data_IF_460113799836
#
_entry.id   IF_460113799836
#
_cell.length_a   1.000
_cell.length_b   1.000
_cell.length_c   1.000
_cell.angle_alpha   90.00
_cell.angle_beta   90.00
_cell.angle_gamma   90.00
#
_symmetry.space_group_name_H-M   'P 1'
#
loop_
_entity.id
_entity.type
_entity.pdbx_description
1 polymer ?
#
# COMPACT_ATOMS: atom_id res chain seq x y z
N UNK A 1 -13.33 -12.69 22.10
CA UNK A 1 -12.32 -12.20 21.65
C UNK A 1 -11.63 -11.34 21.09
N UNK A 2 -10.68 -10.91 21.12
CA UNK A 2 -9.74 -9.68 20.54
C UNK A 2 -9.73 -10.16 18.57
N UNK A 3 -10.75 -9.64 18.06
CA UNK A 3 -10.51 -9.80 16.48
C UNK A 3 -9.53 -9.75 15.83
N UNK A 4 -8.63 -11.04 15.52
CA UNK A 4 -7.15 -10.65 15.11
C UNK A 4 -7.52 -10.10 13.98
N UNK A 5 -7.24 -8.34 13.46
CA UNK A 5 -6.95 -7.84 12.13
C UNK A 5 -6.16 -8.56 11.28
N UNK A 6 -6.14 -8.58 10.29
CA UNK A 6 -5.24 -9.10 8.90
C UNK A 6 -4.24 -8.07 8.58
N UNK A 7 -2.76 -8.58 8.68
CA UNK A 7 -1.66 -7.55 8.55
C UNK A 7 -2.12 -6.88 6.75
N UNK A 8 -1.03 -5.88 6.95
CA UNK A 8 -1.16 -5.34 5.92
C UNK A 8 -0.77 -6.02 4.25
N UNK A 9 0.42 -6.95 4.50
CA UNK A 9 0.94 -8.14 3.15
C UNK A 9 -0.28 -8.29 2.75
N UNK A 10 -0.77 -9.34 3.46
CA UNK A 10 -1.97 -10.54 3.00
C UNK A 10 -3.05 -9.41 2.69
N UNK A 11 -3.54 -8.59 3.28
CA UNK A 11 -4.59 -7.48 3.60
C UNK A 11 -4.38 -7.23 1.80
N UNK A 12 -3.34 -6.77 1.42
CA UNK A 12 -3.18 -5.73 0.26
C UNK A 12 -3.01 -7.12 -1.25
N UNK A 13 -2.46 -8.02 -0.62
CA UNK A 13 -2.66 -9.18 -2.01
C UNK A 13 -3.56 -9.65 -2.22
N UNK A 14 -4.90 -9.70 -1.03
CA UNK A 14 -6.96 -10.44 -1.12
C UNK A 14 -6.56 -8.50 -2.27
N UNK A 15 -6.96 -7.60 -1.63
CA UNK A 15 -6.97 -6.65 -2.65
C UNK A 15 -6.67 -6.37 -3.77
N UNK A 16 -5.96 -7.06 -4.24
CA UNK A 16 -5.11 -6.76 -5.57
C UNK A 16 -6.03 -8.13 -6.53
N UNK A 17 -5.93 -9.49 -6.15
CA UNK A 17 -6.58 -10.25 -6.06
C UNK A 17 -8.17 -10.10 -6.38
N UNK A 18 -8.48 -9.23 -6.08
CA UNK A 18 -10.13 -9.28 -5.96
C UNK A 18 -10.54 -8.24 -7.12
N UNK A 19 -9.67 -7.88 -7.47
CA UNK A 19 -9.87 -6.76 -9.08
C UNK A 19 -10.77 -5.72 -8.59
N UNK A 20 -11.44 -5.48 -7.30
CA UNK A 20 -12.27 -4.46 -7.73
C UNK A 20 -11.98 -2.77 -7.45
N UNK A 21 -10.95 -2.64 -7.41
CA UNK A 21 -9.98 -1.32 -7.71
C UNK A 21 -9.31 -1.13 -8.81
N UNK A 22 -9.97 -0.21 -9.80
CA UNK A 22 -9.43 -0.09 -10.74
C UNK A 22 -7.86 0.48 -10.70
N UNK A 23 -7.43 0.02 -11.44
CA UNK A 23 -5.55 0.31 -11.75
C UNK A 23 -5.01 -0.44 -10.86
N UNK A 24 -5.62 -1.21 -9.36
CA UNK A 24 -4.89 -2.23 -8.70
C UNK A 24 -4.13 -3.03 -9.44
N UNK A 25 -3.48 -3.73 -9.80
CA UNK A 25 -3.31 -4.87 -10.59
C UNK A 25 -2.13 -5.53 -10.30
N UNK A 26 -2.24 -6.69 -10.73
CA UNK A 26 -0.95 -7.42 -11.18
C UNK A 26 -0.39 -7.02 -12.25
N UNK A 27 1.48 -6.61 -12.46
CA UNK A 27 1.86 -6.44 -13.79
C UNK A 27 2.46 -8.02 -13.78
N UNK A 28 3.20 -8.74 -12.86
CA UNK A 28 3.39 -9.92 -13.07
C UNK A 28 2.98 -10.32 -11.87
N UNK A 29 2.64 -11.99 -11.76
CA UNK A 29 2.22 -12.34 -10.62
C UNK A 29 2.84 -13.20 -10.03
N UNK A 30 4.29 -14.07 -11.33
CA UNK A 30 4.93 -14.39 -10.84
C UNK A 30 6.30 -14.24 -10.51
N UNK A 31 6.46 -13.27 -10.26
CA UNK A 31 7.12 -12.22 -10.13
C UNK A 31 6.43 -11.41 -8.30
N UNK A 32 5.39 -11.26 -8.25
CA UNK A 32 4.63 -10.39 -7.44
C UNK A 32 4.90 -9.20 -7.35
N UNK A 33 4.90 -8.79 -8.89
CA UNK A 33 5.37 -7.29 -9.09
C UNK A 33 3.41 -6.77 -9.30
N UNK A 34 3.08 -5.60 -8.54
CA UNK A 34 1.72 -5.21 -8.98
C UNK A 34 2.11 -3.05 -8.66
N UNK A 35 0.79 -2.72 -9.31
CA UNK A 35 0.78 -1.74 -9.48
C UNK A 35 -0.41 -1.21 -8.43
N UNK A 36 -0.10 0.37 -7.87
CA UNK A 36 -1.11 1.31 -7.67
C UNK A 36 -1.26 2.40 -8.14
N UNK A 37 -2.55 3.28 -8.34
CA UNK A 37 -2.80 4.36 -8.87
C UNK A 37 -2.58 5.21 -7.89
N UNK A 38 -2.01 6.47 -8.05
CA UNK A 38 -0.76 7.37 -6.95
C UNK A 38 -1.64 8.87 -7.70
N UNK A 39 -2.23 9.01 -7.91
CA UNK A 39 -2.90 9.99 -8.81
C UNK A 39 -2.82 11.24 -7.45
N UNK A 40 -2.61 12.70 -7.85
CA UNK A 40 -2.77 13.93 -6.67
C UNK A 40 -3.90 14.31 -7.16
N UNK A 41 -4.65 14.60 -5.48
CA UNK A 41 -5.51 15.37 -5.16
C UNK A 41 -6.53 16.59 -6.17
N UNK A 42 -4.80 17.03 -5.98
CA UNK A 42 -5.38 18.53 -6.66
C UNK A 42 -4.84 18.20 -8.05
N UNK A 43 -5.10 17.35 -9.00
CA UNK A 43 -5.26 17.00 -10.46
C UNK A 43 -6.28 16.97 -11.30
N UNK A 44 -7.07 17.59 -12.20
CA UNK A 44 -8.23 17.37 -12.67
C UNK A 44 -8.49 16.25 -12.91
N UNK A 45 -10.06 16.09 -12.43
CA UNK A 45 -10.90 14.77 -12.75
C UNK A 45 -10.01 13.86 -11.82
N UNK A 46 -9.38 14.33 -10.14
CA UNK A 46 -9.14 12.97 -9.46
C UNK A 46 -10.54 13.22 -8.44
N UNK A 47 -11.13 12.04 -8.38
CA UNK A 47 -12.16 11.69 -7.39
C UNK A 47 -11.67 10.44 -6.78
N UNK A 48 -12.61 11.16 -5.51
CA UNK A 48 -12.59 10.64 -4.04
C UNK A 48 -12.88 8.79 -4.02
N UNK A 49 -13.99 8.53 -4.65
CA UNK A 49 -14.37 7.35 -4.93
C UNK A 49 -13.74 6.12 -6.08
N UNK A 50 -12.75 6.89 -6.91
CA UNK A 50 -12.45 6.18 -7.67
C UNK A 50 -10.53 6.07 -7.01
N UNK A 51 -10.19 7.50 -7.21
CA UNK A 51 -8.72 7.85 -6.68
C UNK A 51 -8.17 7.38 -5.07
N UNK A 52 -8.93 7.44 -4.57
CA UNK A 52 -8.93 7.32 -2.60
C UNK A 52 -9.39 5.52 -2.34
N UNK A 53 -10.36 5.22 -3.20
CA UNK A 53 -10.50 4.03 -2.69
C UNK A 53 -9.94 2.62 -1.91
N UNK A 54 -8.73 2.79 -2.43
CA UNK A 54 -7.57 1.59 -1.52
C UNK A 54 -7.49 2.36 -0.33
N UNK A 55 -7.18 3.62 -0.29
CA UNK A 55 -6.44 3.90 1.17
C UNK A 55 -7.85 4.17 2.06
N UNK A 56 -9.13 4.72 1.35
CA UNK A 56 -10.30 4.35 2.40
C UNK A 56 -10.50 3.21 2.62
N UNK A 57 -10.45 1.93 2.14
CA UNK A 57 -10.55 0.46 2.42
C UNK A 57 -9.74 0.17 3.30
N UNK A 58 -8.19 0.71 3.71
CA UNK A 58 -7.27 0.32 4.32
C UNK A 58 -7.95 1.90 5.68
N UNK A 59 -7.97 2.69 5.73
CA UNK A 59 -8.64 3.31 6.89
C UNK A 59 -9.40 2.11 7.32
N UNK A 60 -10.90 1.89 6.78
CA UNK A 60 -11.82 1.24 7.49
C UNK A 60 -11.04 -0.01 7.63
N UNK A 61 -10.50 -0.40 7.33
CA UNK A 61 -9.68 -2.12 7.85
C UNK A 61 -9.13 -1.99 9.23
N UNK A 62 -8.43 -0.57 9.52
CA UNK A 62 -7.69 -0.43 10.42
C UNK A 62 -8.58 0.13 11.14
N UNK A 63 -9.66 0.48 11.30
CA UNK A 63 -10.89 1.03 12.16
C UNK A 63 -10.28 2.61 12.25
N UNK A 64 -9.36 3.15 11.69
CA UNK A 64 -8.84 4.92 11.73
C UNK A 64 -10.39 5.74 10.99
N UNK A 65 -10.60 4.88 9.95
CA UNK A 65 -12.23 5.33 9.44
C UNK A 65 -13.00 4.62 8.93
N UNK A 66 -13.83 5.38 9.50
CA UNK A 66 -15.83 4.76 9.90
C UNK A 66 -16.71 5.65 9.19
N UNK A 67 -17.66 5.33 8.04
CA UNK A 67 -18.50 5.83 7.45
C UNK A 67 -19.53 5.86 7.64
N UNK A 68 -19.77 7.02 7.97
CA UNK A 68 -20.96 7.86 8.63
C UNK A 68 -20.88 8.24 10.24
N UNK A 69 -19.81 7.93 10.82
CA UNK A 69 -19.23 8.60 11.77
C UNK A 69 -18.03 9.57 12.01
N UNK A 70 -17.23 9.54 11.13
CA UNK A 70 -15.99 10.51 10.65
C UNK A 70 -16.13 10.79 8.86
N UNK A 71 -15.87 12.40 9.16
CA UNK A 71 -15.65 13.14 7.57
C UNK A 71 -14.61 12.31 7.11
N UNK A 72 -15.00 12.23 5.74
CA UNK A 72 -14.28 11.36 4.97
C UNK A 72 -12.53 12.50 4.52
N UNK A 73 -11.18 11.69 5.01
CA UNK A 73 -10.03 12.56 4.85
C UNK A 73 -9.14 11.57 4.02
N UNK A 74 -9.19 11.62 2.72
CA UNK A 74 -8.35 11.25 1.50
C UNK A 74 -6.54 11.52 1.50
N UNK A 75 -6.54 12.61 2.34
CA UNK A 75 -4.84 12.93 2.75
C UNK A 75 -4.38 12.19 3.63
N UNK A 76 -4.96 12.05 4.56
CA UNK A 76 -4.92 11.13 5.88
C UNK A 76 -4.64 9.82 4.83
N UNK A 77 -5.95 9.14 4.81
CA UNK A 77 -5.49 7.85 4.38
C UNK A 77 -4.42 7.22 3.71
N UNK A 78 -4.54 7.81 2.53
CA UNK A 78 -3.30 8.13 1.50
C UNK A 78 -1.90 8.52 2.44
N UNK A 79 -1.74 8.89 3.29
CA UNK A 79 -0.19 9.69 4.24
C UNK A 79 -0.22 7.75 5.30
N UNK A 80 -1.29 7.65 5.62
CA UNK A 80 -1.40 6.20 6.54
C UNK A 80 -1.19 4.92 5.66
N UNK A 81 -1.62 4.97 4.88
CA UNK A 81 -1.34 3.74 3.65
C UNK A 81 0.02 3.86 3.39
N UNK A 82 0.77 4.54 2.89
CA UNK A 82 1.72 4.76 2.54
C UNK A 82 3.14 4.75 3.82
N UNK A 83 2.98 5.10 5.00
CA UNK A 83 3.82 5.04 6.29
C UNK A 83 3.71 3.48 6.17
N UNK A 84 2.63 2.57 6.25
CA UNK A 84 2.45 1.49 6.41
C UNK A 84 2.71 0.74 5.57
N UNK A 85 2.72 0.82 4.00
CA UNK A 85 3.50 0.43 3.13
C UNK A 85 5.21 -0.03 3.24
N UNK A 86 5.75 1.45 3.66
CA UNK A 86 7.34 1.91 3.58
C UNK A 86 7.55 0.83 4.99
N UNK A 87 6.48 0.44 5.82
CA UNK A 87 7.08 -0.06 7.00
C UNK A 87 7.14 -1.93 6.79
N UNK A 88 6.55 -2.21 6.14
CA UNK A 88 7.39 -3.89 5.33
C UNK A 88 8.41 -4.52 5.05
N UNK A 89 9.28 -5.09 5.58
CA UNK A 89 10.11 -5.57 5.25
C UNK A 89 10.45 -6.37 3.81
N UNK A 90 9.38 -7.11 3.45
CA UNK A 90 8.98 -8.05 2.74
C UNK A 90 8.13 -7.28 1.45
N UNK A 91 7.57 -6.30 1.36
CA UNK A 91 7.16 -5.05 0.01
C UNK A 91 8.52 -4.31 -0.06
N UNK A 92 8.94 -3.53 -1.11
CA UNK A 92 9.89 -2.89 -2.01
C UNK A 92 9.62 -2.04 -3.31
N UNK A 93 9.38 -0.56 -3.83
CA UNK A 93 8.68 -0.06 -4.31
C UNK A 93 9.74 -0.31 -5.63
N UNK A 94 9.14 -0.41 -6.63
CA UNK A 94 9.94 -0.82 -8.25
C UNK A 94 9.48 0.70 -8.67
N UNK A 95 11.18 1.66 -8.39
CA UNK A 95 11.02 2.94 -8.47
C UNK A 95 11.39 2.82 -10.41
N UNK A 96 12.21 2.09 -10.60
CA UNK A 96 12.19 2.62 -12.10
C UNK A 96 10.64 1.95 -13.38
N UNK A 97 9.78 1.45 -12.36
CA UNK A 97 8.78 1.43 -13.48
C UNK A 97 7.58 1.79 -12.93
N UNK A 98 8.24 3.04 -11.81
CA UNK A 98 6.51 3.70 -11.37
C UNK A 98 7.19 5.14 -12.13
N UNK A 99 5.68 5.39 -12.53
CA UNK A 99 5.51 7.02 -12.93
C UNK A 99 4.59 8.04 -12.02
N UNK A 100 5.96 8.96 -11.73
CA UNK A 100 5.66 9.67 -10.26
C UNK A 100 4.89 10.95 -10.89
N UNK A 101 4.25 11.21 -12.18
CA UNK A 101 3.81 12.64 -12.09
C UNK A 101 2.82 12.19 -13.19
N UNK A 102 1.47 13.19 -13.45
CA UNK A 102 0.07 13.30 -14.13
C UNK A 102 -0.97 12.51 -13.54
N UNK A 103 -1.56 12.47 -14.81
CA UNK A 103 -3.19 11.86 -14.51
C UNK A 103 -2.98 10.18 -13.96
N UNK A 104 -2.09 9.85 -14.65
CA UNK A 104 -2.03 8.35 -14.89
C UNK A 104 -0.86 7.59 -13.81
N UNK A 105 -0.11 8.84 -13.41
CA UNK A 105 0.32 8.65 -11.79
C UNK A 105 0.26 6.92 -11.38
N UNK A 106 1.17 6.18 -11.46
CA UNK A 106 1.18 5.04 -10.73
C UNK A 106 2.76 4.59 -9.85
N UNK A 107 2.76 3.79 -8.56
CA UNK A 107 3.44 3.27 -8.14
C UNK A 107 3.45 1.75 -8.22
N UNK A 108 4.77 1.40 -8.55
CA UNK A 108 5.07 0.04 -8.78
C UNK A 108 5.92 -0.94 -7.30
N UNK A 109 5.42 -1.90 -6.87
CA UNK A 109 5.62 -2.51 -5.84
C UNK A 109 6.00 -4.22 -6.02
N UNK A 110 6.78 -4.42 -5.42
CA UNK A 110 7.07 -6.41 -5.54
C UNK A 110 7.01 -7.15 -4.50
N UNK A 111 6.28 -7.76 -3.47
CA UNK A 111 6.31 -8.13 -2.82
C UNK A 111 7.86 -9.76 -2.74
N UNK A 112 7.86 -9.48 -2.25
CA UNK A 112 9.61 -9.99 -1.36
C UNK A 112 9.10 -11.59 -1.00
N UNK A 113 9.81 -13.00 -1.11
CA UNK A 113 9.62 -14.05 -0.27
C UNK A 113 9.20 -13.55 1.14
N UNK A 114 8.68 -14.32 1.65
CA UNK A 114 9.36 -14.33 3.43
C UNK A 114 10.84 -14.51 3.95
N UNK A 115 11.43 -14.03 4.47
CA UNK A 115 12.71 -13.64 4.90
C UNK A 115 12.89 -15.37 5.80
N UNK A 116 14.05 -16.08 4.89
CA UNK A 116 14.41 -17.02 6.07
C UNK A 116 14.88 -16.06 7.55
N UNK A 117 14.68 -17.22 8.38
CA UNK A 117 15.26 -16.94 9.52
C UNK A 117 16.57 -16.08 9.97
N UNK A 118 17.88 -16.43 9.31
CA UNK A 118 18.50 -16.09 9.26
C UNK A 118 18.41 -14.39 8.62
N UNK A 119 18.04 -14.06 7.57
CA UNK A 119 18.36 -12.46 7.16
C UNK A 119 17.15 -11.83 8.13
N UNK A 120 16.14 -12.18 8.19
CA UNK A 120 15.35 -11.66 9.61
C UNK A 120 16.53 -10.92 10.60
N UNK A 121 17.43 -11.73 10.92
CA UNK A 121 18.57 -11.29 12.06
C UNK A 121 19.49 -10.26 11.09
N UNK A 122 19.77 -10.38 10.46
CA UNK A 122 20.47 -9.06 9.77
C UNK A 122 20.24 -8.16 9.58
N UNK A 123 18.64 -8.22 8.86
CA UNK A 123 17.95 -6.68 8.31
C UNK A 123 17.76 -6.02 10.14
N UNK A 124 17.90 -6.84 10.72
CA UNK A 124 17.17 -6.13 12.27
C UNK A 124 18.93 -5.77 12.89
N UNK A 125 19.48 -6.04 12.71
CA UNK A 125 20.90 -5.78 12.52
C UNK A 125 21.71 -4.19 11.74
N UNK A 126 21.07 -4.68 10.24
CA UNK A 126 20.97 -3.62 9.72
C UNK A 126 20.32 -2.03 10.14
N UNK A 127 19.42 -2.24 10.23
CA UNK A 127 18.29 -1.17 10.84
C UNK A 127 18.85 -0.49 12.29
N UNK A 128 19.83 -1.26 13.16
CA UNK A 128 19.95 -0.06 14.27
C UNK A 128 21.44 0.24 14.16
N UNK A 129 22.03 0.06 13.18
CA UNK A 129 23.19 1.12 12.75
C UNK A 129 23.04 2.06 11.69
N UNK A 130 22.14 2.30 10.90
CA UNK A 130 21.51 3.51 10.01
C UNK A 130 21.11 4.79 11.66
N UNK A 131 21.03 4.94 13.05
CA UNK A 131 20.44 5.46 13.79
C UNK A 131 21.60 6.61 14.75
N UNK A 132 22.70 6.90 13.63
CA UNK A 132 23.73 7.55 14.38
C UNK A 132 24.08 8.58 13.56
#
# INVERSE_FOLDING_TARGET
MPITRMRMRPWLEMQINSNKIPGLIWINKEEMIFQIPWKHAAKHGWDINKDACLFRSWAIHTGRYKAGEKEPDPKTWKANFRCAMNSLPDIEEVKDQSRNKGSSAVRVYRMLPPLTKNQRKERKSKSSRDTK
#
